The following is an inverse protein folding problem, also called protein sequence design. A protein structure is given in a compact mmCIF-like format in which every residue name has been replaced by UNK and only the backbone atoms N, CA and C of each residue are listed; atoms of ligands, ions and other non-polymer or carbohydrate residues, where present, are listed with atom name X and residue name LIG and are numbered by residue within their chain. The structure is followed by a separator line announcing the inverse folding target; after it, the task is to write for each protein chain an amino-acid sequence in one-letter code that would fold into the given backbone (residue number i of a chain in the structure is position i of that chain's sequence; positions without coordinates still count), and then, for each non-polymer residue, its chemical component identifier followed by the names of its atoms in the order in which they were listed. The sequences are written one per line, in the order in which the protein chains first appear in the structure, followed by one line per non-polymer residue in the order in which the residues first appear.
data_IF_271401570462
#
_entry.id   IF_271401570462
#
_cell.length_a   1.000
_cell.length_b   1.000
_cell.length_c   1.000
_cell.angle_alpha   90.00
_cell.angle_beta   90.00
_cell.angle_gamma   90.00
#
_symmetry.space_group_name_H-M   'P 1'
#
loop_
_entity.id
_entity.type
_entity.pdbx_description
1 polymer ?
#
# COMPACT_ATOMS: atom_id res chain seq x y z
N UNK A 1 -4.42 -19.28 4.70
CA UNK A 1 -4.69 -20.76 3.49
C UNK A 1 -3.96 -19.37 2.52
N UNK A 2 -2.84 -19.56 1.29
CA UNK A 2 -1.92 -19.09 0.22
C UNK A 2 -3.19 -18.51 -0.81
N UNK A 3 -3.49 -17.51 -0.92
CA UNK A 3 -4.15 -17.19 -1.48
C UNK A 3 -4.10 -17.29 -3.47
N UNK A 4 -4.22 -17.23 -4.49
CA UNK A 4 -3.89 -17.42 -5.89
C UNK A 4 -4.03 -16.14 -6.63
N UNK A 5 -3.30 -16.05 -7.58
CA UNK A 5 -3.27 -14.37 -8.27
C UNK A 5 -3.19 -15.14 -9.76
N UNK A 6 -3.81 -14.20 -10.48
CA UNK A 6 -3.64 -14.28 -12.26
C UNK A 6 -3.09 -12.82 -12.34
N UNK A 7 -2.13 -12.58 -13.16
CA UNK A 7 -1.79 -11.24 -13.68
C UNK A 7 -1.70 -11.13 -15.31
N UNK A 8 -2.72 -10.52 -16.02
CA UNK A 8 -2.20 -10.44 -17.29
C UNK A 8 -2.02 -8.89 -17.83
N UNK A 9 -1.63 -8.78 -19.31
CA UNK A 9 -1.49 -7.24 -19.64
C UNK A 9 -2.54 -6.94 -20.73
N UNK A 10 -3.21 -6.06 -20.33
CA UNK A 10 -4.48 -5.59 -20.89
C UNK A 10 -4.36 -4.14 -21.11
N UNK A 11 -5.18 -3.66 -22.19
CA UNK A 11 -5.34 -2.54 -22.30
C UNK A 11 -6.07 -1.98 -21.62
N UNK A 12 -5.54 -0.12 -21.06
CA UNK A 12 -6.85 0.99 -20.43
C UNK A 12 -8.77 0.07 -21.36
N UNK A 13 -8.97 0.11 -22.74
CA UNK A 13 -9.93 0.01 -23.02
C UNK A 13 -10.27 -1.32 -23.21
N UNK A 14 -9.62 -2.60 -22.35
CA UNK A 14 -9.74 -3.71 -22.18
C UNK A 14 -10.41 -3.68 -20.50
N UNK A 15 -9.59 -3.39 -20.22
CA UNK A 15 -9.78 -3.25 -18.80
C UNK A 15 -10.73 -3.39 -17.43
N UNK A 16 -11.87 -2.48 -18.04
CA UNK A 16 -13.17 -2.65 -17.57
C UNK A 16 -13.45 -3.74 -17.77
N UNK A 17 -14.12 -4.54 -18.51
CA UNK A 17 -14.34 -5.92 -19.54
C UNK A 17 -13.65 -6.58 -18.34
N UNK A 18 -12.03 -6.96 -18.48
CA UNK A 18 -11.69 -7.96 -18.30
C UNK A 18 -11.96 -7.89 -16.57
N UNK A 19 -12.23 -6.81 -15.99
CA UNK A 19 -12.16 -6.55 -14.68
C UNK A 19 -13.68 -7.17 -14.22
N UNK A 20 -14.65 -6.99 -15.22
CA UNK A 20 -15.94 -7.41 -14.75
C UNK A 20 -16.06 -9.79 -15.33
N UNK A 21 -14.96 -9.41 -16.09
CA UNK A 21 -14.97 -10.95 -16.85
C UNK A 21 -14.19 -11.51 -14.98
N UNK A 22 -13.41 -11.34 -14.24
CA UNK A 22 -12.09 -11.87 -13.83
C UNK A 22 -13.35 -11.57 -12.24
N UNK A 23 -14.05 -10.59 -12.11
CA UNK A 23 -15.30 -10.44 -10.95
C UNK A 23 -16.16 -11.94 -10.90
N UNK A 24 -16.72 -12.19 -12.15
CA UNK A 24 -17.52 -13.23 -12.41
C UNK A 24 -17.12 -14.37 -12.27
N UNK A 25 -15.75 -14.70 -12.16
CA UNK A 25 -15.41 -15.84 -12.22
C UNK A 25 -14.64 -16.21 -10.73
N UNK A 26 -15.14 -14.72 -10.04
CA UNK A 26 -14.83 -15.30 -8.42
C UNK A 26 -13.15 -14.76 -7.85
N UNK A 27 -13.22 -13.43 -8.62
CA UNK A 27 -11.87 -12.96 -8.25
C UNK A 27 -12.50 -11.89 -7.01
N UNK A 28 -11.55 -11.93 -5.97
CA UNK A 28 -12.15 -11.02 -4.69
C UNK A 28 -11.76 -9.92 -4.24
N UNK A 29 -10.48 -9.88 -5.21
CA UNK A 29 -10.22 -8.12 -6.13
C UNK A 29 -10.04 -8.40 -7.58
N UNK A 30 -9.75 -7.58 -8.22
CA UNK A 30 -8.94 -6.68 -9.33
C UNK A 30 -8.72 -5.61 -8.89
N UNK A 31 -6.83 -5.41 -9.35
CA UNK A 31 -6.12 -4.29 -9.19
C UNK A 31 -5.58 -4.09 -10.43
N UNK A 32 -5.15 -3.03 -10.48
CA UNK A 32 -4.54 -2.13 -12.24
C UNK A 32 -3.52 -2.07 -11.81
N UNK A 33 -2.71 -2.48 -12.30
CA UNK A 33 -0.99 -1.57 -11.97
C UNK A 33 -0.33 -1.23 -13.42
N UNK A 34 0.57 -0.22 -12.88
CA UNK A 34 1.64 0.17 -14.28
C UNK A 34 2.28 -1.30 -14.59
N UNK A 35 2.49 -1.22 -16.12
CA UNK A 35 2.68 -2.32 -16.80
C UNK A 35 4.55 -1.67 -17.28
N UNK A 36 4.51 -0.75 -17.40
CA UNK A 36 5.91 -0.06 -18.10
C UNK A 36 6.58 1.47 -17.61
N UNK A 37 6.18 2.19 -16.73
CA UNK A 37 6.38 2.72 -15.48
C UNK A 37 6.02 4.43 -16.50
N UNK A 38 5.14 4.60 -16.94
CA UNK A 38 4.42 5.19 -17.56
C UNK A 38 3.91 6.38 -16.81
N UNK A 39 4.16 7.44 -16.63
CA UNK A 39 3.54 8.42 -15.76
C UNK A 39 1.67 8.82 -16.40
N UNK A 40 0.69 8.92 -15.83
CA UNK A 40 -0.71 8.84 -16.32
C UNK A 40 -1.45 10.03 -15.27
N UNK A 41 -1.35 10.66 -16.09
CA UNK A 41 -2.28 12.31 -15.39
C UNK A 41 -3.56 12.10 -15.22
N UNK A 42 -3.95 12.73 -14.21
CA UNK A 42 -5.64 13.13 -13.97
C UNK A 42 -5.71 14.09 -14.44
N UNK A 43 -6.12 14.69 -15.82
CA UNK A 43 -6.31 15.89 -16.20
C UNK A 43 -8.13 16.49 -15.97
N UNK A 44 -8.89 15.26 -16.07
CA UNK A 44 -10.19 16.06 -15.16
C UNK A 44 -10.29 15.76 -13.25
N UNK A 45 -11.09 16.20 -13.05
CA UNK A 45 -11.31 16.05 -11.70
C UNK A 45 -12.60 14.67 -11.41
N UNK A 46 -11.92 14.00 -10.59
CA UNK A 46 -13.21 12.27 -10.38
C UNK A 46 -12.17 11.33 -11.61
N UNK A 47 -11.66 11.43 -12.39
CA UNK A 47 -11.40 10.87 -13.83
C UNK A 47 -10.31 9.42 -12.98
N UNK A 48 -10.61 8.78 -13.54
CA UNK A 48 -9.49 7.44 -13.07
C UNK A 48 -8.96 6.92 -14.04
N UNK A 49 -7.75 7.70 -14.92
CA UNK A 49 -7.41 7.24 -16.41
C UNK A 49 -6.45 5.64 -15.81
N UNK A 50 -6.34 5.16 -16.94
CA UNK A 50 -5.05 3.66 -16.67
C UNK A 50 -4.27 4.02 -17.85
N UNK A 51 -3.42 3.36 -17.12
CA UNK A 51 -2.19 3.06 -18.16
C UNK A 51 -2.58 2.13 -20.08
N UNK A 52 -2.10 2.51 -20.63
CA UNK A 52 -2.39 2.00 -22.42
C UNK A 52 -1.67 0.76 -22.44
N UNK A 53 -0.85 0.78 -20.87
CA UNK A 53 -0.30 -1.02 -21.10
C UNK A 53 -0.47 -0.92 -19.38
N UNK A 54 -1.44 -1.75 -19.23
CA UNK A 54 -2.34 -2.19 -17.53
C UNK A 54 -2.13 -3.01 -17.35
N UNK A 55 -1.24 -3.85 -16.27
CA UNK A 55 -1.23 -5.10 -15.60
C UNK A 55 -2.16 -5.21 -14.62
N UNK A 56 -3.00 -6.30 -15.16
CA UNK A 56 -4.32 -6.29 -14.82
C UNK A 56 -4.29 -8.03 -13.23
N UNK A 57 -4.16 -7.43 -12.07
CA UNK A 57 -4.08 -8.80 -10.91
C UNK A 57 -5.40 -9.02 -10.91
N UNK A 58 -5.63 -10.37 -10.76
CA UNK A 58 -6.90 -10.56 -9.93
C UNK A 58 -6.75 -11.60 -8.70
N UNK A 59 -6.92 -11.61 -7.75
CA UNK A 59 -7.01 -12.63 -6.64
C UNK A 59 -7.93 -13.35 -6.52
N UNK A 60 -7.84 -14.40 -6.14
CA UNK A 60 -8.55 -15.51 -5.57
C UNK A 60 -8.60 -16.39 -4.58
N UNK A 61 -9.84 -16.60 -3.94
CA UNK A 61 -9.58 -17.75 -2.92
C UNK A 61 -8.69 -19.12 -2.94
N UNK A 62 -8.24 -19.47 -2.09
CA UNK A 62 -7.37 -20.77 -1.94
C UNK A 62 -7.62 -21.81 -3.12
N UNK A 63 -8.94 -22.04 -2.64
CA UNK A 63 -10.54 -23.22 -3.32
C UNK A 63 -10.44 -22.86 -4.63
N UNK A 64 -10.36 -22.01 -5.27
CA UNK A 64 -10.54 -21.40 -6.53
C UNK A 64 -9.50 -22.31 -7.42
N UNK A 65 -10.37 -23.41 -8.69
CA UNK A 65 -10.08 -24.01 -9.46
C UNK A 65 -9.24 -22.98 -10.47
N UNK A 66 -8.31 -22.81 -10.31
CA UNK A 66 -7.35 -21.90 -11.87
C UNK A 66 -7.46 -22.30 -12.93
N UNK A 67 -7.46 -23.71 -13.26
CA UNK A 67 -7.57 -24.39 -14.74
C UNK A 67 -9.11 -24.04 -15.33
N UNK A 68 -9.76 -24.08 -14.42
CA UNK A 68 -11.68 -23.53 -14.94
C UNK A 68 -11.38 -22.15 -15.16
N UNK A 69 -11.00 -21.13 -14.36
CA UNK A 69 -10.74 -19.56 -14.70
C UNK A 69 -9.81 -19.22 -16.11
N UNK A 70 -8.63 -20.13 -16.18
CA UNK A 70 -7.91 -19.66 -17.17
C UNK A 70 -8.73 -20.07 -18.17
N UNK A 71 -9.58 -21.26 -18.35
CA UNK A 71 -10.13 -21.13 -19.59
C UNK A 71 -10.91 -20.89 -20.05
N UNK A 72 -11.84 -20.07 -18.82
CA UNK A 72 -13.16 -19.12 -18.98
C UNK A 72 -12.79 -18.05 -19.46
N UNK A 73 -11.57 -17.30 -18.80
CA UNK A 73 -10.66 -15.95 -19.66
C UNK A 73 -10.44 -16.22 -20.80
N UNK A 74 -9.59 -17.37 -21.50
CA UNK A 74 -9.16 -17.72 -22.26
C UNK A 74 -10.32 -17.91 -23.81
N UNK A 75 -11.06 -18.10 -23.10
CA UNK A 75 -12.54 -18.82 -24.13
C UNK A 75 -13.44 -17.09 -23.62
N UNK A 76 -13.60 -16.43 -22.87
CA UNK A 76 -13.92 -14.58 -23.19
C UNK A 76 -13.29 -13.43 -23.40
N UNK A 77 -11.72 -13.78 -23.58
CA UNK A 77 -10.92 -12.80 -23.97
C UNK A 77 -10.02 -13.15 -25.09
N UNK A 78 -8.94 -12.22 -25.51
CA UNK A 78 -8.24 -12.17 -26.76
C UNK A 78 -6.96 -12.94 -26.06
N UNK A 79 -7.30 -12.71 -24.26
CA UNK A 79 -5.66 -13.75 -23.79
C UNK A 79 -5.32 -15.12 -24.47
N UNK A 80 -4.17 -15.55 -24.61
CA UNK A 80 -3.93 -17.02 -24.61
C UNK A 80 -3.55 -17.24 -23.12
N UNK A 81 -3.25 -18.45 -22.95
CA UNK A 81 -3.05 -19.49 -21.50
C UNK A 81 -1.25 -19.02 -21.42
N UNK A 82 -0.57 -18.75 -22.44
CA UNK A 82 0.73 -18.00 -22.10
C UNK A 82 0.68 -16.79 -21.75
N UNK A 83 -0.29 -15.72 -21.94
CA UNK A 83 -0.52 -14.08 -21.45
C UNK A 83 -0.87 -14.04 -20.42
N UNK A 84 -1.14 -15.34 -19.39
CA UNK A 84 -1.37 -14.99 -17.96
C UNK A 84 -0.34 -15.46 -16.69
N UNK A 85 0.19 -15.00 -16.38
CA UNK A 85 1.01 -15.47 -15.14
C UNK A 85 -0.04 -16.06 -13.87
N UNK A 86 0.13 -16.77 -13.49
CA UNK A 86 -0.24 -17.63 -12.27
C UNK A 86 0.46 -17.82 -11.26
N UNK A 87 0.25 -17.15 -9.99
CA UNK A 87 0.93 -17.30 -8.90
C UNK A 87 0.35 -17.87 -7.84
N UNK A 88 0.83 -18.09 -6.58
CA UNK A 88 0.24 -18.33 -5.02
C UNK A 88 1.39 -17.41 -4.52
N UNK A 89 0.34 -16.84 -3.94
CA UNK A 89 0.26 -15.67 -2.52
C UNK A 89 0.52 -16.07 -1.02
N UNK A 90 1.29 -16.29 -0.42
CA UNK A 90 1.45 -16.75 0.76
C UNK A 90 0.37 -15.43 2.24
N UNK A 91 0.06 -16.28 2.92
CA UNK A 91 -0.90 -15.38 3.28
C UNK A 91 -0.04 -15.10 4.92
N UNK A 92 -0.05 -13.61 4.36
CA UNK A 92 0.95 -13.21 5.38
C UNK A 92 0.34 -12.20 6.30
N UNK A 93 0.52 -11.89 7.80
CA UNK A 93 -0.18 -11.07 8.67
C UNK A 93 0.34 -9.43 7.64
N UNK A 94 -0.07 -8.94 6.85
CA UNK A 94 0.70 -7.73 6.49
C UNK A 94 1.05 -6.68 7.73
N UNK A 95 -0.14 -6.76 8.41
CA UNK A 95 0.09 -6.05 9.66
C UNK A 95 1.14 -6.05 10.59
N UNK A 96 1.06 -7.66 10.69
CA UNK A 96 2.65 -7.92 11.89
C UNK A 96 3.91 -7.39 10.69
N UNK A 97 4.04 -7.37 9.64
CA UNK A 97 4.87 -7.26 8.53
C UNK A 97 5.02 -5.78 8.12
N UNK A 98 3.92 -5.22 8.17
CA UNK A 98 4.78 -3.91 7.88
C UNK A 98 5.32 -2.68 9.58
N UNK A 99 4.74 -3.57 10.60
CA UNK A 99 5.18 -3.31 11.77
C UNK A 99 6.93 -3.12 12.61
N UNK A 100 7.28 -4.31 11.92
CA UNK A 100 8.43 -4.83 11.94
C UNK A 100 9.37 -3.69 11.26
N UNK A 101 8.76 -2.87 10.46
CA UNK A 101 9.85 -1.84 9.98
C UNK A 101 9.97 -0.42 10.57
N UNK A 102 8.77 -0.48 11.30
CA UNK A 102 9.29 0.71 12.60
C UNK A 102 9.12 0.80 13.57
N UNK A 103 10.60 1.77 13.58
CA UNK A 103 12.03 1.46 14.68
C UNK A 103 11.61 3.17 15.48
N UNK A 104 11.85 3.15 16.61
CA UNK A 104 12.10 4.38 17.86
C UNK A 104 12.61 5.27 16.31
N UNK A 105 12.19 6.74 16.15
CA UNK A 105 12.93 7.46 15.77
C UNK A 105 13.40 8.70 16.99
N UNK A 106 14.75 9.25 16.92
CA UNK A 106 15.40 10.18 17.38
C UNK A 106 14.90 11.86 16.63
N UNK A 107 14.18 12.77 17.07
CA UNK A 107 14.30 14.07 16.51
C UNK A 107 15.14 14.94 17.68
N UNK A 108 16.28 15.42 17.40
CA UNK A 108 16.86 16.69 17.71
C UNK A 108 17.85 15.70 18.66
N UNK A 109 17.73 16.22 20.09
CA UNK A 109 18.55 15.44 21.34
C UNK A 109 17.91 14.69 21.69
N UNK A 110 16.70 15.25 22.27
CA UNK A 110 15.87 14.42 23.73
C UNK A 110 14.30 14.08 23.23
N UNK A 111 14.08 13.96 21.58
CA UNK A 111 12.47 13.97 21.60
C UNK A 111 13.30 12.88 21.06
N UNK A 112 11.87 11.12 21.09
CA UNK A 112 11.82 10.32 20.60
C UNK A 112 10.36 10.45 20.10
N UNK A 113 9.83 9.33 18.77
CA UNK A 113 8.76 9.25 18.72
C UNK A 113 9.15 7.17 18.49
N UNK A 114 8.48 6.95 19.52
CA UNK A 114 8.23 5.20 19.73
C UNK A 114 7.25 4.70 19.36
N UNK A 115 7.01 3.56 18.23
CA UNK A 115 5.73 2.71 18.46
C UNK A 115 5.74 1.77 19.72
N UNK A 116 4.24 1.71 19.99
CA UNK A 116 4.53 0.72 21.07
C UNK A 116 4.60 -0.80 21.43
N UNK A 117 4.97 -0.77 20.66
CA UNK A 117 5.59 -2.38 20.58
C UNK A 117 7.43 -1.82 20.62
N UNK A 118 7.61 -1.07 20.52
CA UNK A 118 9.00 -1.18 21.02
C UNK A 118 9.20 -0.32 22.52
N UNK A 119 10.64 -0.88 23.12
CA UNK A 119 11.07 0.32 24.39
C UNK A 119 11.78 1.21 23.69
N UNK A 120 11.56 2.26 24.49
CA UNK A 120 12.37 3.68 23.69
C UNK A 120 13.86 3.45 24.09
N UNK A 121 14.59 3.39 23.50
CA UNK A 121 16.14 3.12 23.30
C UNK A 121 16.75 4.34 24.63
N UNK A 122 16.25 5.99 24.98
CA UNK A 122 16.69 6.49 26.14
C UNK A 122 15.54 6.41 26.77
N UNK A 123 14.92 5.97 28.16
CA UNK A 123 14.30 6.07 28.65
C UNK A 123 13.75 7.54 29.11
N UNK A 124 14.71 7.78 29.73
CA UNK A 124 14.70 9.19 30.73
C UNK A 124 14.57 10.31 29.58
N UNK A 125 14.70 10.31 28.12
CA UNK A 125 14.39 10.86 27.08
C UNK A 125 13.04 11.78 26.88
N UNK A 126 12.45 12.10 26.28
CA UNK A 126 10.79 13.10 25.90
C UNK A 126 10.68 12.07 24.84
N UNK A 127 9.71 10.52 25.57
CA UNK A 127 9.59 9.63 25.01
C UNK A 127 7.92 10.11 24.37
N UNK A 128 7.43 10.00 22.98
CA UNK A 128 6.09 9.82 22.39
C UNK A 128 5.77 8.71 22.01
N UNK A 129 5.09 8.22 22.30
CA UNK A 129 4.22 6.93 22.23
C UNK A 129 3.21 7.41 21.07
N UNK A 130 3.52 6.77 20.06
CA UNK A 130 2.53 6.99 18.46
C UNK A 130 3.32 5.92 17.70
N UNK A 131 1.69 5.13 16.98
CA UNK A 131 1.51 4.00 16.09
C UNK A 131 1.75 4.79 14.48
N UNK A 132 2.24 4.31 13.74
CA UNK A 132 2.35 4.75 12.71
C UNK A 132 0.91 4.20 11.96
N UNK A 133 0.50 4.89 10.98
CA UNK A 133 -0.42 4.99 10.02
C UNK A 133 -2.09 5.23 11.42
N UNK A 134 -1.90 5.46 12.28
CA UNK A 134 -3.11 5.73 12.78
C UNK A 134 -3.58 7.43 12.61
N UNK A 135 -2.42 8.20 12.49
CA UNK A 135 -2.47 9.79 12.08
C UNK A 135 -1.32 9.96 11.07
N UNK A 136 -1.65 10.71 10.42
CA UNK A 136 -0.26 11.99 9.63
C UNK A 136 0.67 12.08 10.90
N UNK A 137 1.62 12.57 10.33
CA UNK A 137 2.90 13.20 11.27
C UNK A 137 3.74 12.01 12.39
N UNK A 138 3.73 10.69 12.13
CA UNK A 138 5.00 10.04 12.92
C UNK A 138 5.72 10.59 12.95
N UNK A 139 6.27 11.29 11.62
CA UNK A 139 7.81 11.44 12.27
C UNK A 139 8.73 11.33 10.95
N UNK A 140 7.97 9.78 10.25
CA UNK A 140 8.92 9.75 8.54
C UNK A 140 8.89 10.59 7.93
N UNK A 141 8.06 11.67 7.30
CA UNK A 141 7.45 12.91 6.96
C UNK A 141 9.33 13.87 7.25
N UNK A 142 9.49 14.49 5.95
CA UNK A 142 10.49 15.29 6.32
C UNK A 142 10.30 16.61 6.80
N UNK A 143 9.02 17.13 6.57
CA UNK A 143 7.87 18.41 7.49
C UNK A 143 8.31 17.90 8.69
N UNK A 144 7.21 16.66 9.12
CA UNK A 144 7.27 16.27 10.86
C UNK A 144 8.61 16.34 11.38
N UNK A 145 9.26 15.56 10.70
CA UNK A 145 10.97 15.81 11.19
C UNK A 145 11.48 16.62 11.55
N UNK A 146 12.09 17.62 10.61
CA UNK A 146 11.93 19.02 10.67
C UNK A 146 11.43 19.87 11.66
N UNK A 147 10.30 19.92 12.29
CA UNK A 147 9.28 20.53 13.28
C UNK A 147 9.71 19.77 14.50
N UNK A 148 9.52 18.54 14.37
CA UNK A 148 9.84 17.72 15.86
C UNK A 148 11.34 18.33 16.42
N UNK A 149 12.54 18.02 15.57
CA UNK A 149 14.14 18.77 15.84
C UNK A 149 13.65 20.08 15.97
N UNK A 150 13.16 21.19 15.34
CA UNK A 150 13.07 22.66 15.76
C UNK A 150 12.66 22.59 17.03
N UNK A 151 11.16 22.11 17.48
CA UNK A 151 10.66 22.12 18.85
C UNK A 151 11.20 21.62 20.03
N UNK A 152 12.45 20.39 19.66
CA UNK A 152 13.42 20.28 20.58
C UNK A 152 14.20 21.30 21.13
N UNK A 153 14.71 21.82 20.13
CA UNK A 153 15.74 23.04 20.88
C UNK A 153 15.06 24.19 21.54
N UNK A 154 14.10 24.17 21.60
CA UNK A 154 12.92 25.64 21.94
C UNK A 154 12.47 24.97 23.64
N UNK A 155 13.26 26.26 24.11
CA UNK A 155 12.45 26.47 25.58
C UNK A 155 11.09 27.37 25.67
N UNK A 156 10.05 26.20 26.05
CA UNK A 156 8.47 26.41 25.67
C UNK A 156 7.28 26.63 27.20
N UNK A 157 8.98 26.57 27.78
CA UNK A 157 8.59 26.82 29.86
C UNK A 157 7.19 28.05 29.68
N UNK A 158 5.79 27.76 30.17
CA UNK A 158 5.34 28.94 30.63
C UNK A 158 4.56 29.22 29.33
N UNK A 159 4.92 28.68 27.80
CA UNK A 159 4.39 29.66 26.64
C UNK A 159 3.11 28.92 26.48
N UNK A 160 2.45 29.49 25.67
CA UNK A 160 1.29 29.08 24.70
C UNK A 160 1.45 28.95 23.70
N UNK A 161 1.65 27.26 23.11
CA UNK A 161 1.56 26.79 21.73
C UNK A 161 0.41 26.31 20.92
N UNK A 162 0.58 26.58 19.99
CA UNK A 162 -0.85 26.24 18.74
C UNK A 162 -0.43 25.12 17.59
N UNK A 163 -0.53 24.11 17.68
CA UNK A 163 -0.69 23.36 16.57
C UNK A 163 -1.78 23.29 15.28
N UNK A 164 -1.42 23.64 14.01
CA UNK A 164 -2.20 23.85 13.12
C UNK A 164 -1.67 23.16 11.86
N UNK A 165 -2.64 21.97 12.10
CA UNK A 165 -2.68 20.83 11.22
C UNK A 165 -4.15 21.20 10.06
#
# INVERSE_FOLDING_TARGET
MPWQQIKARVTDTEAPEMEQLFQSLGAVSVSFLDAEDEPVFQLEPDSTPLWQQTMLSALFESDAVMADVVAAVTSGSRLTENELIIEQIEDQDWERAWMQDFKPIQFGKRLWICPSWCEPPEPDAVNVMLDPGLAFGSGTHPTTALCLAWLDGQDLKGKTVIDYG
#
